data_IF_220034350551
#
_entry.id   IF_220034350551
#
_cell.length_a   1.000
_cell.length_b   1.000
_cell.length_c   1.000
_cell.angle_alpha   90.00
_cell.angle_beta   90.00
_cell.angle_gamma   90.00
#
_symmetry.space_group_name_H-M   'P 1'
#
loop_
_entity.id
_entity.type
_entity.pdbx_description
1 polymer ?
#
# COMPACT_ATOMS: atom_id res chain seq x y z
N UNK A 1 -8.03 -15.78 -1.60
CA UNK A 1 -8.46 -14.84 -0.32
C UNK A 1 -7.16 -14.30 0.97
N UNK A 2 -7.66 -13.33 1.31
CA UNK A 2 -6.48 -13.02 2.94
C UNK A 2 -7.40 -12.25 3.66
N UNK A 3 -7.37 -12.78 5.52
CA UNK A 3 -8.28 -12.43 6.48
C UNK A 3 -7.67 -11.02 6.27
N UNK A 4 -8.90 -9.91 6.37
CA UNK A 4 -8.49 -8.51 7.20
C UNK A 4 -8.22 -8.38 8.06
N UNK A 5 -7.63 -8.27 9.24
CA UNK A 5 -7.24 -7.67 10.72
C UNK A 5 -8.33 -7.07 11.48
N UNK A 6 -8.53 -7.52 12.66
CA UNK A 6 -9.97 -6.74 13.28
C UNK A 6 -9.83 -5.39 13.16
N UNK A 7 -8.54 -4.86 13.56
CA UNK A 7 -8.08 -3.61 13.79
C UNK A 7 -8.13 -2.98 12.51
N UNK A 8 -8.02 -3.01 11.47
CA UNK A 8 -7.99 -2.37 10.35
C UNK A 8 -9.70 -2.54 9.67
N UNK A 9 -10.38 -3.63 9.66
CA UNK A 9 -11.74 -3.94 9.04
C UNK A 9 -12.18 -2.67 10.15
N UNK A 10 -12.60 -2.74 11.57
CA UNK A 10 -12.79 -1.92 12.27
C UNK A 10 -12.31 -0.08 11.98
N UNK A 11 -11.43 -0.06 11.64
CA UNK A 11 -11.00 1.32 11.39
C UNK A 11 -11.25 1.97 10.03
N UNK A 12 -11.49 0.93 8.89
CA UNK A 12 -12.35 1.16 8.07
C UNK A 12 -13.46 1.22 7.58
N UNK A 13 -13.99 0.36 8.58
CA UNK A 13 -16.11 0.13 8.75
C UNK A 13 -16.58 1.05 9.98
N UNK A 14 -15.88 1.99 10.86
CA UNK A 14 -16.34 2.05 11.69
C UNK A 14 -15.52 3.57 11.91
N UNK A 15 -16.85 4.84 11.86
CA UNK A 15 -16.23 6.35 12.22
C UNK A 15 -15.72 6.70 12.99
N UNK A 16 -16.13 6.44 14.52
CA UNK A 16 -15.62 6.58 15.49
C UNK A 16 -14.28 5.66 16.22
N UNK A 17 -14.20 4.59 15.39
CA UNK A 17 -12.57 3.91 15.93
C UNK A 17 -11.71 4.63 14.73
N UNK A 18 -12.12 4.82 13.54
CA UNK A 18 -10.91 5.89 12.87
C UNK A 18 -11.17 7.27 13.31
N UNK A 19 -11.61 8.14 13.35
CA UNK A 19 -11.71 9.35 14.50
C UNK A 19 -10.87 9.06 15.49
N UNK A 20 -11.05 8.12 16.55
CA UNK A 20 -10.25 7.82 17.88
C UNK A 20 -9.03 7.05 17.25
N UNK A 21 -8.48 6.77 16.55
CA UNK A 21 -7.29 6.21 16.09
C UNK A 21 -6.51 7.37 15.41
N UNK A 22 -7.26 8.11 14.49
CA UNK A 22 -6.32 9.03 13.86
C UNK A 22 -6.41 10.26 15.29
N UNK A 23 -6.99 10.02 15.77
CA UNK A 23 -6.49 11.27 17.48
C UNK A 23 -5.50 10.89 18.18
N UNK A 24 -5.30 9.76 18.57
CA UNK A 24 -4.28 9.25 19.32
C UNK A 24 -3.21 8.52 18.34
N UNK A 25 -3.32 8.91 17.09
CA UNK A 25 -1.88 8.87 16.23
C UNK A 25 -1.45 10.10 15.62
N UNK A 26 -2.49 11.40 15.92
CA UNK A 26 -2.24 12.65 15.25
C UNK A 26 -0.55 13.46 15.92
N UNK A 27 -0.52 12.82 17.15
CA UNK A 27 1.12 13.01 17.79
C UNK A 27 1.75 11.53 17.88
N UNK A 28 3.30 11.62 17.84
CA UNK A 28 4.03 10.65 17.78
C UNK A 28 4.01 10.80 19.61
N UNK A 29 3.77 11.32 20.22
CA UNK A 29 2.97 10.70 21.92
C UNK A 29 2.09 11.67 22.14
N UNK A 30 1.04 10.80 22.44
CA UNK A 30 -0.66 11.48 22.24
C UNK A 30 -0.54 12.10 24.07
N UNK A 31 -0.86 13.34 24.49
CA UNK A 31 -0.95 13.73 25.09
C UNK A 31 -2.25 13.21 26.06
N UNK A 32 -2.25 13.13 27.32
CA UNK A 32 -3.16 12.84 28.46
C UNK A 32 -4.30 13.60 28.33
N UNK A 33 -5.64 13.60 28.37
CA UNK A 33 -6.57 14.70 27.84
C UNK A 33 -6.67 15.29 29.69
N UNK A 34 -6.60 16.83 29.37
CA UNK A 34 -6.71 17.50 31.15
C UNK A 34 -7.86 16.81 31.66
N UNK A 35 -9.20 16.54 31.17
CA UNK A 35 -10.14 16.44 31.69
C UNK A 35 -10.40 14.63 32.57
N UNK A 36 -8.92 13.99 32.30
CA UNK A 36 -8.70 12.24 32.09
C UNK A 36 -8.75 11.96 33.70
N UNK A 37 -9.67 11.30 34.09
CA UNK A 37 -9.67 10.50 35.80
C UNK A 37 -8.49 9.70 35.61
N UNK A 38 -8.15 9.56 37.12
CA UNK A 38 -7.47 8.58 37.50
C UNK A 38 -7.38 7.50 37.13
N UNK A 39 -9.15 6.90 37.63
CA UNK A 39 -9.54 5.57 36.99
C UNK A 39 -9.29 5.15 35.52
N UNK A 40 -9.98 6.22 34.64
CA UNK A 40 -9.40 6.22 33.25
C UNK A 40 -8.19 6.16 32.51
N UNK A 41 -7.47 6.71 33.66
CA UNK A 41 -5.79 6.24 33.37
C UNK A 41 -5.34 4.74 32.09
N UNK A 42 -5.78 3.82 32.57
CA UNK A 42 -5.21 2.08 32.49
C UNK A 42 -6.32 2.10 30.79
N UNK A 43 -7.32 2.73 30.72
CA UNK A 43 -8.23 2.72 29.60
C UNK A 43 -7.28 3.68 28.35
N UNK A 44 -7.50 4.69 28.51
CA UNK A 44 -6.30 5.38 27.66
C UNK A 44 -4.82 5.29 27.13
N UNK A 45 -4.07 4.19 28.49
CA UNK A 45 -2.71 3.69 27.67
C UNK A 45 -3.25 2.34 26.86
N UNK A 46 -4.50 1.52 26.92
CA UNK A 46 -4.69 0.63 26.03
C UNK A 46 -5.35 1.29 24.72
N UNK A 47 -5.83 2.02 24.66
CA UNK A 47 -6.23 2.55 23.65
C UNK A 47 -5.31 3.19 22.76
N UNK A 48 -4.41 3.70 23.08
CA UNK A 48 -3.06 4.19 22.70
C UNK A 48 -2.23 3.41 22.00
N UNK A 49 -1.65 1.94 23.14
CA UNK A 49 -1.46 1.07 22.40
C UNK A 49 -2.66 -0.07 21.55
N UNK A 50 -3.21 0.29 21.14
CA UNK A 50 -4.33 -0.15 20.10
C UNK A 50 -4.42 0.09 18.68
N UNK A 51 -4.05 1.75 18.81
CA UNK A 51 -4.17 2.77 18.12
C UNK A 51 -2.84 2.58 17.29
N UNK A 52 -1.68 2.30 18.54
CA UNK A 52 -0.53 2.27 17.03
C UNK A 52 -0.26 0.98 16.82
N UNK A 53 -1.08 0.13 17.06
CA UNK A 53 -1.45 -2.05 16.14
C UNK A 53 -1.36 -1.35 15.27
N UNK A 54 -2.51 -0.61 14.78
CA UNK A 54 -3.24 -0.45 13.66
C UNK A 54 -2.30 -0.12 12.36
N UNK A 55 -1.28 1.33 12.51
CA UNK A 55 -0.78 1.01 11.48
C UNK A 55 0.35 -0.74 11.32
N UNK A 56 1.27 -0.74 11.82
CA UNK A 56 1.56 -1.71 12.06
C UNK A 56 0.78 -3.11 11.36
N UNK A 57 -0.18 -3.77 12.01
CA UNK A 57 -0.92 -4.50 11.13
C UNK A 57 -1.78 -3.97 9.46
N UNK A 58 -1.51 -2.72 9.77
CA UNK A 58 -1.97 -2.34 8.46
C UNK A 58 -0.83 -2.63 7.24
N UNK A 59 0.59 -2.61 7.26
CA UNK A 59 1.52 -2.83 6.66
C UNK A 59 1.51 -4.14 6.52
N UNK A 60 1.81 -4.95 7.81
CA UNK A 60 1.51 -6.78 7.48
C UNK A 60 0.51 -7.02 6.58
N UNK A 61 -0.79 -6.45 6.80
CA UNK A 61 -1.65 -6.71 5.73
C UNK A 61 -1.49 -6.29 4.16
N UNK A 62 -1.09 -4.89 4.29
CA UNK A 62 -0.69 -4.64 2.71
C UNK A 62 0.53 -6.03 2.37
N UNK A 63 1.68 -5.90 3.11
CA UNK A 63 2.16 -6.43 2.23
C UNK A 63 2.10 -8.21 2.00
N UNK A 64 1.07 -8.72 2.66
CA UNK A 64 0.71 -10.04 2.36
C UNK A 64 -0.24 -9.88 1.15
N UNK A 65 -0.93 -8.94 0.88
CA UNK A 65 -1.90 -8.59 0.07
C UNK A 65 -1.02 -8.60 -1.41
N UNK A 66 0.38 -7.32 -1.23
CA UNK A 66 1.04 -7.29 -2.57
C UNK A 66 2.09 -8.98 -2.86
N UNK A 67 2.13 -9.69 -1.90
CA UNK A 67 2.84 -11.07 -2.03
C UNK A 67 1.74 -11.59 -2.98
N UNK A 68 0.61 -11.89 -2.13
CA UNK A 68 -0.21 -13.07 -3.14
C UNK A 68 -0.78 -12.24 -4.54
N UNK A 69 -0.82 -11.11 -4.60
CA UNK A 69 -1.48 -10.61 -5.80
C UNK A 69 -0.31 -10.46 -6.67
N UNK A 70 1.13 -9.55 -6.16
CA UNK A 70 2.10 -9.84 -7.11
C UNK A 70 2.83 -11.10 -7.63
N UNK A 71 3.23 -11.77 -6.48
CA UNK A 71 3.83 -13.10 -6.68
C UNK A 71 5.47 -12.47 -6.91
N UNK A 72 6.19 -13.80 -7.32
CA UNK A 72 7.25 -13.21 -7.97
C UNK A 72 7.62 -12.62 -8.78
N UNK A 73 8.24 -11.60 -8.79
CA UNK A 73 8.70 -10.92 -9.57
C UNK A 73 9.75 -11.84 -10.51
N UNK A 74 10.22 -11.52 -12.08
CA UNK A 74 10.76 -12.32 -12.75
C UNK A 74 12.23 -12.01 -12.22
N UNK A 75 13.04 -13.35 -12.13
CA UNK A 75 14.11 -12.70 -12.06
C UNK A 75 15.38 -11.88 -12.05
N UNK A 76 15.27 -11.35 -13.51
CA UNK A 76 16.01 -10.59 -14.30
C UNK A 76 16.08 -9.32 -13.38
N UNK A 77 14.65 -9.08 -12.61
CA UNK A 77 14.45 -8.12 -11.42
C UNK A 77 14.90 -7.82 -10.40
N UNK A 78 15.56 -7.18 -10.09
CA UNK A 78 16.81 -7.34 -8.94
C UNK A 78 15.96 -6.43 -7.57
N UNK A 79 16.01 -7.18 -6.52
CA UNK A 79 14.85 -6.20 -5.79
C UNK A 79 15.56 -5.01 -5.18
N UNK A 80 15.31 -4.17 -4.82
CA UNK A 80 16.04 -3.03 -3.82
C UNK A 80 15.83 -3.23 -2.31
N UNK A 81 16.82 -2.90 -1.84
CA UNK A 81 17.15 -3.38 -0.21
C UNK A 81 15.86 -2.14 0.33
N UNK A 82 15.33 -3.06 1.12
CA UNK A 82 14.18 -2.10 1.88
C UNK A 82 15.05 -1.40 3.57
N UNK A 83 16.82 -1.35 3.40
CA UNK A 83 17.12 -0.54 4.60
C UNK A 83 17.66 1.04 3.88
N UNK A 84 17.50 0.78 2.39
CA UNK A 84 18.19 1.56 1.44
C UNK A 84 17.08 2.10 0.44
N UNK A 85 15.86 2.92 0.86
CA UNK A 85 14.73 2.85 -0.01
C UNK A 85 14.92 4.05 -1.19
N UNK A 86 14.88 4.00 -2.40
CA UNK A 86 15.72 5.13 -3.66
C UNK A 86 14.41 6.08 -3.43
N UNK A 87 13.33 6.64 -2.69
CA UNK A 87 12.73 7.70 -2.08
C UNK A 87 12.36 7.51 -0.40
N UNK A 88 11.97 8.52 -0.07
CA UNK A 88 11.35 8.73 1.12
C UNK A 88 10.08 7.79 1.54
N UNK A 89 9.12 8.27 0.76
CA UNK A 89 8.04 7.19 0.39
C UNK A 89 7.75 6.15 0.15
N UNK A 90 9.04 5.47 0.07
CA UNK A 90 9.38 3.79 -0.08
C UNK A 90 10.09 3.23 1.15
N UNK A 91 10.30 3.94 1.90
CA UNK A 91 10.44 3.32 3.14
C UNK A 91 9.62 2.43 3.48
N UNK A 92 9.83 1.26 4.12
CA UNK A 92 9.36 -0.10 4.25
C UNK A 92 8.85 0.56 6.20
N UNK A 93 8.86 1.08 6.41
CA UNK A 93 8.20 1.31 7.88
C UNK A 93 6.99 1.76 8.08
N UNK A 94 6.41 0.73 8.87
CA UNK A 94 4.77 0.82 9.45
C UNK A 94 4.17 2.40 8.92
N UNK A 95 4.77 3.20 9.66
CA UNK A 95 4.28 4.53 9.34
C UNK A 95 4.24 5.45 8.16
N UNK A 96 5.71 4.92 7.62
CA UNK A 96 5.30 5.40 5.85
C UNK A 96 4.46 4.76 5.61
N UNK A 97 3.85 3.22 5.31
CA UNK A 97 3.33 2.29 4.75
C UNK A 97 1.68 2.95 4.76
N UNK A 98 1.49 3.20 6.37
CA UNK A 98 0.36 3.90 6.85
C UNK A 98 -0.27 5.03 6.18
N UNK A 99 0.81 6.30 6.13
CA UNK A 99 0.99 7.64 5.62
C UNK A 99 0.97 7.40 4.15
N UNK A 100 1.59 6.78 3.40
CA UNK A 100 0.90 6.52 2.03
C UNK A 100 -0.16 5.71 1.54
N UNK A 101 -0.73 5.37 2.78
CA UNK A 101 -1.78 4.19 2.52
C UNK A 101 -1.27 2.67 1.37
N UNK A 102 -0.15 2.52 1.12
CA UNK A 102 -0.18 1.72 0.46
C UNK A 102 1.73 1.06 0.69
N UNK A 103 1.45 -0.54 0.27
CA UNK A 103 3.02 -0.81 0.25
C UNK A 103 3.57 -1.35 -0.77
N UNK A 104 4.61 -0.49 -1.09
CA UNK A 104 5.03 -0.41 -2.40
C UNK A 104 6.93 -1.44 -2.68
N UNK A 105 7.40 -1.90 -3.84
CA UNK A 105 8.67 -2.59 -4.03
C UNK A 105 8.71 -2.31 -5.28
N UNK A 106 10.50 -1.98 -4.60
CA UNK A 106 11.41 -1.50 -5.91
C UNK A 106 11.64 -2.34 -6.80
N UNK A 107 12.02 -2.15 -8.02
CA UNK A 107 13.03 -3.50 -8.68
C UNK A 107 13.78 -2.76 -9.87
N UNK A 108 15.12 -3.50 -10.34
CA UNK A 108 16.03 -2.87 -11.17
C UNK A 108 16.65 -3.84 -12.20
N UNK A 109 16.26 -3.29 -13.67
CA UNK A 109 16.53 -4.49 -14.82
C UNK A 109 17.33 -3.07 -15.76
N UNK A 110 18.07 -3.74 -15.94
CA UNK A 110 19.14 -2.84 -17.58
C UNK A 110 18.72 -1.56 -17.62
N UNK A 111 18.79 -0.69 -16.63
CA UNK A 111 18.48 0.88 -16.26
C UNK A 111 17.41 1.02 -16.44
N UNK A 112 16.34 0.25 -16.36
CA UNK A 112 14.68 0.48 -15.83
C UNK A 112 14.38 -0.01 -14.70
N UNK A 113 13.81 0.89 -13.72
CA UNK A 113 13.20 0.59 -12.33
C UNK A 113 11.51 0.44 -12.25
N UNK A 114 10.90 -0.40 -11.62
CA UNK A 114 9.86 -0.83 -11.27
C UNK A 114 9.17 -0.84 -10.48
N UNK A 115 8.32 -0.02 -9.93
CA UNK A 115 7.51 -0.66 -8.48
C UNK A 115 6.13 -1.08 -9.16
N UNK A 116 5.89 -1.80 -7.69
CA UNK A 116 4.73 -2.21 -7.90
C UNK A 116 4.26 -2.06 -6.09
N UNK A 117 2.51 -1.99 -6.39
CA UNK A 117 2.30 -1.14 -5.09
C UNK A 117 1.03 -2.42 -4.76
N UNK A 118 0.53 -2.46 -3.50
CA UNK A 118 -0.61 -2.43 -3.40
C UNK A 118 -1.14 -1.63 -1.88
N UNK A 119 -2.35 -1.05 -2.08
CA UNK A 119 -2.54 -0.02 -0.97
C UNK A 119 -4.14 -0.19 -0.79
N UNK A 120 -4.82 0.23 0.31
CA UNK A 120 -6.28 0.52 0.75
C UNK A 120 -6.65 1.77 1.06
N UNK A 121 -7.07 2.39 0.72
CA UNK A 121 -7.85 3.89 1.38
C UNK A 121 -9.38 3.87 1.08
N UNK A 122 -9.75 4.63 2.25
CA UNK A 122 -11.65 4.73 2.48
C UNK A 122 -12.34 4.81 1.69
N UNK A 123 -11.87 5.75 0.57
CA UNK A 123 -12.87 6.39 -0.53
C UNK A 123 -12.55 5.44 -1.53
N UNK A 124 -11.38 5.16 -2.17
CA UNK A 124 -11.47 3.89 -3.62
C UNK A 124 -10.90 2.52 -3.35
N UNK A 125 -10.96 1.99 -1.97
CA UNK A 125 -11.00 0.41 -1.24
C UNK A 125 -9.67 0.03 -1.73
N UNK A 126 -9.28 -0.90 -2.32
CA UNK A 126 -8.04 -2.26 -2.69
C UNK A 126 -7.74 -1.34 -4.23
N UNK A 127 -6.55 -1.64 -3.99
CA UNK A 127 -6.16 -0.99 -5.49
C UNK A 127 -4.34 -1.70 -5.33
N UNK A 128 -4.26 -1.69 -7.11
CA UNK A 128 -2.88 -2.15 -7.32
C UNK A 128 -2.04 -1.17 -8.25
N UNK A 129 -1.14 -0.45 -7.98
CA UNK A 129 0.23 0.27 -8.46
C UNK A 129 1.10 -0.09 -9.46
N UNK A 130 1.35 0.29 -10.37
CA UNK A 130 2.52 0.34 -10.59
C UNK A 130 2.79 1.22 -11.74
N UNK A 131 4.17 1.38 -11.28
CA UNK A 131 5.19 2.52 -11.83
C UNK A 131 6.39 2.13 -12.75
N UNK A 132 6.74 2.49 -13.82
CA UNK A 132 7.95 2.06 -14.82
C UNK A 132 8.46 3.47 -15.30
N UNK A 133 9.71 3.18 -15.11
CA UNK A 133 10.36 4.42 -15.41
C UNK A 133 11.85 3.98 -15.80
N UNK A 134 12.73 4.33 -16.99
CA UNK A 134 14.03 4.70 -17.76
C UNK A 134 15.02 5.21 -16.65
N UNK A 135 16.37 5.01 -17.74
CA UNK A 135 17.48 6.26 -16.45
C UNK A 135 17.32 7.02 -16.94
N UNK A 136 16.39 8.42 -17.57
CA UNK A 136 16.19 9.47 -18.19
C UNK A 136 15.40 9.81 -16.89
N UNK A 137 14.43 9.23 -15.60
CA UNK A 137 13.51 9.44 -15.42
C UNK A 137 12.19 9.56 -16.50
N UNK A 138 12.12 8.59 -17.57
CA UNK A 138 11.16 8.88 -18.36
C UNK A 138 10.13 8.02 -18.10
N UNK A 139 8.60 7.88 -17.40
CA UNK A 139 7.85 6.87 -17.84
C UNK A 139 7.32 6.36 -18.80
N UNK A 140 7.33 4.90 -18.82
CA UNK A 140 7.27 3.77 -19.91
C UNK A 140 6.04 4.00 -20.32
N UNK A 141 5.18 3.93 -19.08
CA UNK A 141 3.87 3.90 -19.31
C UNK A 141 2.97 4.74 -19.68
N UNK A 142 4.14 5.81 -20.33
CA UNK A 142 3.28 6.63 -21.38
C UNK A 142 3.21 6.51 -22.59
N UNK A 143 3.92 5.45 -22.72
CA UNK A 143 3.77 4.75 -24.41
C UNK A 143 3.40 3.65 -24.38
N UNK A 144 3.84 2.71 -23.36
CA UNK A 144 2.74 1.54 -23.07
C UNK A 144 1.54 1.28 -22.17
N UNK A 145 0.21 2.03 -22.44
CA UNK A 145 -0.46 2.26 -21.89
C UNK A 145 -1.23 1.02 -21.09
N UNK A 146 -1.52 1.04 -19.40
CA UNK A 146 -2.40 -0.04 -19.08
C UNK A 146 -4.36 0.47 -19.45
N UNK A 147 -4.97 -0.13 -20.13
CA UNK A 147 -5.75 -0.06 -20.34
C UNK A 147 -6.84 -0.59 -19.28
N UNK A 148 -7.96 0.67 -18.91
CA UNK A 148 -8.77 0.92 -17.42
C UNK A 148 -8.01 1.23 -16.42
N UNK A 149 -6.69 1.07 -16.09
CA UNK A 149 -6.02 1.76 -14.85
C UNK A 149 -6.47 3.37 -15.15
N UNK A 150 -6.51 3.87 -13.75
CA UNK A 150 -6.45 5.55 -13.38
C UNK A 150 -5.42 5.70 -13.11
N UNK A 151 -4.93 6.99 -13.40
CA UNK A 151 -3.98 8.14 -13.20
C UNK A 151 -4.49 9.27 -12.50
N UNK A 152 -4.04 8.55 -10.94
CA UNK A 152 -3.99 10.07 -9.65
C UNK A 152 -3.00 10.29 -9.45
N UNK A 153 -2.88 11.09 -9.57
CA UNK A 153 -1.81 11.95 -8.53
C UNK A 153 -0.16 11.74 -9.53
N UNK A 154 0.50 11.53 -8.25
CA UNK A 154 2.11 11.26 -8.56
C UNK A 154 2.36 9.95 -9.71
N UNK A 155 3.08 10.08 -10.26
CA UNK A 155 3.66 8.63 -11.60
C UNK A 155 2.89 7.35 -11.61
N UNK A 156 2.40 7.06 -10.80
CA UNK A 156 2.00 5.68 -10.73
C UNK A 156 0.64 5.40 -11.21
N UNK A 157 0.50 4.50 -12.24
CA UNK A 157 -0.53 3.97 -12.40
C UNK A 157 -1.64 3.21 -11.51
N UNK A 158 -2.47 3.31 -11.26
CA UNK A 158 -3.48 2.14 -9.90
C UNK A 158 -4.60 1.95 -11.02
N UNK A 159 -4.87 0.76 -10.68
CA UNK A 159 -6.35 -0.21 -11.00
C UNK A 159 -7.61 0.64 -10.46
N UNK A 160 -8.73 0.69 -11.05
CA UNK A 160 -9.99 1.08 -11.13
C UNK A 160 -10.05 1.34 -8.94
N UNK A 161 -11.32 1.49 -8.77
CA UNK A 161 -11.68 1.58 -7.41
C UNK A 161 -12.59 0.37 -7.26
N UNK A 162 -12.46 -0.15 -6.06
CA UNK A 162 -14.00 -1.04 -5.71
C UNK A 162 -13.43 -2.16 -6.79
N UNK A 163 -11.57 -2.76 -7.02
CA UNK A 163 -12.06 -3.91 -7.84
C UNK A 163 -12.75 -5.25 -7.05
N UNK A 164 -12.22 -5.37 -5.74
CA UNK A 164 -13.36 -6.26 -4.75
C UNK A 164 -13.70 -5.90 -3.46
N UNK A 165 -14.67 -6.06 -3.03
CA UNK A 165 -14.94 -5.56 -1.84
C UNK A 165 -14.63 -5.52 -0.65
N UNK A 166 -14.29 -4.08 0.15
CA UNK A 166 -13.77 -4.80 1.25
C UNK A 166 -14.59 -5.54 2.24
N UNK A 167 -13.72 -6.26 3.51
CA UNK A 167 -15.02 -6.54 4.14
C UNK A 167 -13.73 -7.77 4.98
N UNK A 168 -14.03 -8.11 6.03
CA UNK A 168 -13.11 -9.39 6.83
C UNK A 168 -12.54 -10.33 6.07
N UNK A 169 -12.79 -10.47 5.00
CA UNK A 169 -12.19 -11.43 3.40
C UNK A 169 -11.82 -10.69 2.49
N UNK A 170 -10.73 -10.47 2.05
CA UNK A 170 -10.87 -10.24 0.50
C UNK A 170 -10.32 -11.09 -0.54
N UNK A 171 -11.48 -11.33 -1.48
CA UNK A 171 -11.13 -12.75 -2.48
C UNK A 171 -9.95 -11.97 -3.64
N UNK A 172 -9.17 -12.64 -3.75
CA UNK A 172 -7.50 -12.68 -4.37
C UNK A 172 -8.23 -12.61 -6.47
N UNK A 173 -8.86 -13.05 -6.49
CA UNK A 173 -9.28 -13.50 -7.98
C UNK A 173 -9.70 -12.29 -8.71
N UNK A 174 -10.40 -11.17 -8.14
CA UNK A 174 -10.77 -10.25 -8.87
C UNK A 174 -9.77 -9.57 -9.36
N UNK A 175 -8.42 -9.47 -8.96
CA UNK A 175 -6.81 -9.06 -9.24
C UNK A 175 -6.28 -9.81 -10.19
N UNK A 176 -6.31 -10.69 -10.80
CA UNK A 176 -5.82 -11.64 -11.45
C UNK A 176 -6.16 -11.40 -12.84
N UNK A 177 -6.91 -10.68 -13.63
CA UNK A 177 -6.71 -9.77 -14.92
C UNK A 177 -5.94 -8.61 -15.15
N UNK A 178 -5.93 -7.82 -13.69
CA UNK A 178 -4.98 -6.31 -13.81
C UNK A 178 -3.68 -7.12 -13.65
N UNK A 179 -3.13 -7.53 -12.64
CA UNK A 179 -2.23 -7.91 -12.86
C UNK A 179 -1.05 -8.72 -13.72
N UNK A 180 -1.73 -9.96 -14.45
CA UNK A 180 -1.77 -10.20 -15.93
C UNK A 180 -1.32 -9.46 -16.94
N UNK A 181 -2.40 -8.33 -17.01
CA UNK A 181 -2.18 -7.17 -18.14
C UNK A 181 -0.88 -6.43 -17.49
N UNK A 182 -0.77 -5.98 -16.23
CA UNK A 182 0.65 -5.18 -15.51
C UNK A 182 1.79 -5.88 -16.24
N UNK A 183 2.36 -7.36 -16.29
CA UNK A 183 2.99 -7.86 -16.40
C UNK A 183 3.60 -7.94 -18.47
N UNK A 184 2.01 -8.36 -18.69
CA UNK A 184 2.33 -8.07 -20.17
C UNK A 184 2.69 -6.60 -20.59
N UNK A 185 2.09 -5.65 -20.29
CA UNK A 185 2.90 -4.24 -20.37
C UNK A 185 4.44 -4.24 -20.26
N UNK A 186 4.49 -4.28 -18.66
CA UNK A 186 6.25 -4.95 -18.36
C UNK A 186 6.82 -5.05 -19.28
N UNK A 187 6.61 -6.76 -19.70
CA UNK A 187 7.41 -7.59 -20.58
C UNK A 187 7.57 -6.93 -22.07
N UNK A 188 6.68 -6.05 -22.80
CA UNK A 188 7.03 -5.59 -23.59
C UNK A 188 7.48 -3.99 -23.95
N UNK A 189 7.31 -3.35 -22.50
CA UNK A 189 7.99 -2.45 -22.62
C UNK A 189 9.30 -2.33 -22.41
N UNK A 190 10.07 -3.71 -21.68
CA UNK A 190 11.35 -3.75 -21.31
C UNK A 190 11.88 -4.76 -23.07
N UNK A 191 11.18 -5.45 -23.13
CA UNK A 191 11.63 -5.99 -24.58
C UNK A 191 12.30 -4.92 -25.56
N UNK A 192 11.13 -3.69 -25.65
CA UNK A 192 11.59 -2.69 -26.53
C UNK A 192 13.00 -2.15 -26.05
N UNK A 193 13.22 -2.45 -25.16
CA UNK A 193 14.56 -1.18 -24.49
C UNK A 193 15.92 -2.30 -25.11
N UNK A 194 15.79 -3.58 -25.15
CA UNK A 194 16.72 -4.10 -25.32
C UNK A 194 17.20 -4.52 -26.70
#
# INVERSE_FOLDING_TARGET
MITVPQSISAYFEQSAVQAAVDLLLAKKEPKVPDNLQWKDLPAFYRASLAARQVPIEFAIFTEELWRRVWGEVPSDWKPCAPSAPARADLSVSAWTIWDEGCFSRRFERAGVALELSAGLWSDTGLQLGILLYDTDDRRLLDTWPLHGWDREGYDTVWTQDEITPFGETIMLEPFKPWTDQGWDVIGRATTALD
#
